data_IF_084313963646
#
_entry.id   IF_084313963646
#
_cell.length_a   1.000
_cell.length_b   1.000
_cell.length_c   1.000
_cell.angle_alpha   90.00
_cell.angle_beta   90.00
_cell.angle_gamma   90.00
#
_symmetry.space_group_name_H-M   'P 1'
#
loop_
_entity.id
_entity.type
_entity.pdbx_description
1 polymer ?
#
# COMPACT_ATOMS: atom_id res chain seq x y z
N UNK A 1 12.39 -4.01 -12.60
CA UNK A 1 11.43 -4.65 -12.51
C UNK A 1 10.52 -5.21 -13.62
N UNK A 2 11.47 -5.69 -14.96
CA UNK A 2 10.61 -6.39 -15.49
C UNK A 2 10.51 -7.61 -15.10
N UNK A 3 9.22 -8.29 -15.50
CA UNK A 3 8.88 -10.07 -15.60
C UNK A 3 8.73 -10.37 -13.90
N UNK A 4 8.90 -9.31 -13.11
CA UNK A 4 8.90 -9.53 -11.77
C UNK A 4 7.49 -9.69 -11.12
N UNK A 5 7.04 -10.69 -10.57
CA UNK A 5 5.81 -11.22 -9.82
C UNK A 5 5.47 -10.13 -8.65
N UNK A 6 4.31 -9.41 -9.12
CA UNK A 6 4.30 -7.77 -7.74
C UNK A 6 2.84 -8.03 -7.20
N UNK A 7 2.14 -8.44 -6.23
CA UNK A 7 1.61 -8.37 -5.72
C UNK A 7 1.05 -7.13 -4.83
N UNK A 8 0.12 -6.03 -5.57
CA UNK A 8 -0.95 -5.22 -4.90
C UNK A 8 -1.96 -5.47 -4.61
N UNK A 9 -2.01 -5.07 -3.05
CA UNK A 9 -3.13 -5.02 -2.66
C UNK A 9 -4.22 -4.02 -2.78
N UNK A 10 -5.50 -4.36 -2.65
CA UNK A 10 -6.85 -3.09 -2.78
C UNK A 10 -6.32 -2.64 -3.88
N UNK A 11 -6.32 -3.40 -5.27
CA UNK A 11 -6.32 -2.21 -6.30
C UNK A 11 -7.39 -2.28 -7.39
N UNK A 12 -8.50 -1.90 -6.75
CA UNK A 12 -9.71 -2.06 -7.46
C UNK A 12 -9.80 -0.15 -7.84
N UNK A 13 -9.52 0.84 -6.92
CA UNK A 13 -9.37 2.06 -7.29
C UNK A 13 -8.35 2.75 -6.74
N UNK A 14 -8.54 4.14 -7.07
CA UNK A 14 -7.56 5.32 -6.19
C UNK A 14 -6.32 4.69 -6.65
N UNK A 15 -5.39 5.43 -5.33
CA UNK A 15 -4.09 4.76 -5.35
C UNK A 15 -3.62 3.48 -5.70
N UNK A 16 -4.44 2.37 -5.40
CA UNK A 16 -4.12 0.58 -5.61
C UNK A 16 -3.96 0.40 -6.99
N UNK A 17 -4.99 1.28 -7.67
CA UNK A 17 -5.52 0.94 -9.14
C UNK A 17 -4.03 2.12 -10.20
N UNK A 18 -4.13 3.06 -9.67
CA UNK A 18 -3.07 3.87 -10.31
C UNK A 18 -1.13 2.94 -9.64
N UNK A 19 -0.90 2.42 -9.01
CA UNK A 19 0.60 1.44 -8.46
C UNK A 19 -0.23 0.40 -9.30
N UNK A 20 -0.67 -0.16 -9.50
CA UNK A 20 -1.14 -1.10 -10.29
C UNK A 20 -1.11 -1.52 -11.69
N UNK A 21 -1.29 -0.27 -12.19
CA UNK A 21 -0.93 -0.31 -13.52
C UNK A 21 0.16 0.65 -13.90
N UNK A 22 0.73 1.27 -12.97
CA UNK A 22 2.31 2.00 -13.59
C UNK A 22 3.29 1.08 -13.47
N UNK A 23 3.09 -0.10 -12.37
CA UNK A 23 3.94 -1.27 -12.37
C UNK A 23 3.95 -2.09 -13.75
N UNK A 24 2.28 -2.32 -13.94
CA UNK A 24 2.23 -3.06 -14.94
C UNK A 24 2.79 -2.75 -16.55
N UNK A 25 2.69 -1.44 -16.90
CA UNK A 25 3.45 -0.36 -18.02
C UNK A 25 4.78 -0.65 -17.48
N UNK A 26 5.59 -0.58 -16.44
CA UNK A 26 6.72 -1.08 -16.63
C UNK A 26 7.52 -1.98 -16.19
N UNK A 27 6.74 -3.27 -16.97
CA UNK A 27 7.14 -4.44 -17.15
C UNK A 27 6.48 -5.36 -16.49
N UNK A 28 6.12 -5.24 -15.11
CA UNK A 28 6.02 -6.65 -14.08
C UNK A 28 4.97 -7.01 -14.70
N UNK A 29 4.82 -8.24 -13.58
CA UNK A 29 3.75 -9.09 -13.78
C UNK A 29 3.08 -8.60 -12.30
N UNK A 30 2.06 -7.86 -12.65
CA UNK A 30 1.00 -7.47 -11.77
C UNK A 30 -0.14 -8.50 -11.33
N UNK A 31 0.05 -8.92 -10.23
CA UNK A 31 -1.70 -9.25 -9.86
C UNK A 31 -2.22 -8.50 -8.44
N UNK A 32 -3.22 -7.86 -8.29
CA UNK A 32 -4.12 -6.81 -8.07
C UNK A 32 -5.27 -7.39 -7.08
N UNK A 33 -5.30 -7.23 -5.95
CA UNK A 33 -6.31 -7.95 -4.76
C UNK A 33 -7.45 -6.64 -4.90
N UNK A 34 -9.24 -7.54 -4.74
CA UNK A 34 -10.02 -6.81 -4.18
C UNK A 34 -10.90 -7.74 -3.47
N UNK A 35 -11.39 -7.39 -2.82
CA UNK A 35 -12.82 -7.87 -1.72
C UNK A 35 -13.82 -8.59 -2.13
N UNK A 36 -14.01 -8.35 -3.55
CA UNK A 36 -14.94 -8.95 -4.33
C UNK A 36 -14.65 -9.81 -5.92
N UNK A 37 -15.65 -10.38 -6.27
CA UNK A 37 -15.52 -10.78 -7.52
C UNK A 37 -15.85 -9.73 -8.35
N UNK A 38 -16.77 -8.78 -8.55
CA UNK A 38 -16.84 -7.92 -9.67
C UNK A 38 -15.78 -6.90 -9.24
N UNK A 39 -14.70 -6.80 -7.95
CA UNK A 39 -13.57 -6.11 -8.15
C UNK A 39 -12.26 -6.60 -8.61
N UNK A 40 -12.29 -7.40 -8.35
CA UNK A 40 -10.96 -8.62 -9.15
C UNK A 40 -11.24 -8.71 -10.20
N UNK A 41 -12.42 -8.99 -10.88
CA UNK A 41 -12.93 -8.70 -12.80
C UNK A 41 -12.41 -7.00 -12.99
N UNK A 42 -13.00 -6.37 -12.41
CA UNK A 42 -12.13 -4.61 -13.00
C UNK A 42 -10.78 -4.86 -13.03
N UNK A 43 -9.66 -5.80 -11.92
CA UNK A 43 -8.47 -5.20 -11.90
C UNK A 43 -8.02 -6.10 -13.43
N UNK A 44 -8.45 -6.58 -13.28
CA UNK A 44 -8.18 -8.49 -14.70
C UNK A 44 -8.21 -7.96 -15.66
N UNK A 45 -9.71 -6.71 -16.03
CA UNK A 45 -9.85 -6.04 -17.18
C UNK A 45 -8.50 -5.13 -17.24
N UNK A 46 -8.13 -4.01 -15.97
CA UNK A 46 -7.45 -3.18 -16.26
C UNK A 46 -6.14 -3.24 -16.43
N UNK A 47 -5.52 -4.55 -16.17
CA UNK A 47 -4.17 -5.25 -16.31
C UNK A 47 -4.05 -5.97 -17.39
N UNK A 48 -5.00 -6.73 -17.80
CA UNK A 48 -4.83 -7.92 -19.29
C UNK A 48 -4.20 -6.91 -20.12
N UNK A 49 -3.95 -6.07 -20.72
CA UNK A 49 -3.51 -5.36 -21.73
C UNK A 49 -1.74 -5.19 -21.12
N UNK A 50 -1.71 -5.54 -20.01
CA UNK A 50 -0.26 -5.81 -19.47
C UNK A 50 0.15 -7.32 -19.14
N UNK A 51 -0.82 -8.35 -18.96
CA UNK A 51 -0.10 -9.49 -18.66
C UNK A 51 -0.44 -9.95 -17.06
N UNK A 52 -1.49 -8.57 -16.46
CA UNK A 52 -1.57 -9.07 -15.15
C UNK A 52 -3.42 -9.36 -15.27
N UNK A 53 -3.62 -9.66 -13.62
CA UNK A 53 -4.74 -9.84 -13.63
C UNK A 53 -5.44 -9.36 -11.83
N UNK A 54 -6.83 -9.63 -11.84
CA UNK A 54 -7.24 -9.65 -10.45
C UNK A 54 -7.38 -11.04 -10.00
N UNK A 55 -7.93 -10.63 -8.39
CA UNK A 55 -7.58 -12.11 -7.72
C UNK A 55 -8.40 -11.10 -6.13
N UNK A 56 -9.49 -12.46 -5.70
CA UNK A 56 -10.61 -11.86 -4.24
C UNK A 56 -9.16 -12.35 -3.24
N UNK A 57 -9.52 -11.23 -2.27
CA UNK A 57 -8.30 -11.33 -1.21
C UNK A 57 -8.80 -10.69 -0.24
N UNK A 58 -9.52 -11.22 0.96
CA UNK A 58 -9.68 -10.18 2.24
C UNK A 58 -8.36 -10.39 3.19
N UNK A 59 -7.63 -9.52 3.43
CA UNK A 59 -6.56 -9.43 3.94
C UNK A 59 -6.20 -9.67 5.30
N UNK A 60 -7.24 -9.73 6.00
CA UNK A 60 -7.30 -9.89 7.21
C UNK A 60 -7.38 -11.41 7.36
N UNK A 61 -7.86 -12.63 6.90
CA UNK A 61 -8.16 -13.82 6.59
C UNK A 61 -6.87 -14.39 6.44
N UNK A 62 -6.12 -15.29 7.08
CA UNK A 62 -4.53 -15.58 6.90
C UNK A 62 -4.56 -16.89 5.90
N UNK A 63 -5.27 -17.62 5.99
CA UNK A 63 -6.21 -18.53 5.06
C UNK A 63 -6.12 -18.14 3.72
N UNK A 64 -6.69 -17.09 3.31
CA UNK A 64 -6.59 -16.41 2.42
C UNK A 64 -5.78 -16.10 1.67
N UNK A 65 -4.99 -15.93 2.61
CA UNK A 65 -3.70 -15.16 2.13
C UNK A 65 -2.48 -16.26 1.86
N UNK A 66 -2.90 -16.89 2.54
CA UNK A 66 -1.57 -18.77 2.27
C UNK A 66 -1.94 -19.04 0.81
N UNK A 67 -3.94 -19.14 0.68
CA UNK A 67 -4.47 -20.21 -0.51
C UNK A 67 -3.77 -18.89 -1.85
N UNK A 68 -4.04 -17.18 -1.71
CA UNK A 68 -3.58 -16.58 -2.76
C UNK A 68 -1.94 -17.01 -2.80
N UNK A 69 -1.47 -16.72 -2.55
CA UNK A 69 -0.23 -16.51 -3.20
C UNK A 69 0.45 -18.30 -3.04
N UNK A 70 -0.44 -19.29 -3.16
CA UNK A 70 0.35 -20.40 -3.45
C UNK A 70 -0.43 -19.99 -4.92
N UNK A 71 -1.66 -19.90 -5.24
CA UNK A 71 -2.26 -19.65 -6.14
C UNK A 71 -1.54 -18.66 -7.83
N UNK A 72 -0.84 -17.84 -6.60
CA UNK A 72 0.11 -16.51 -7.71
C UNK A 72 1.19 -17.57 -7.65
N UNK A 73 1.79 -18.07 -7.23
CA UNK A 73 3.13 -19.29 -6.91
C UNK A 73 3.28 -19.95 -8.26
N UNK A 74 2.09 -20.49 -8.22
CA UNK A 74 1.70 -21.49 -9.59
C UNK A 74 1.51 -21.06 -10.47
N UNK A 75 1.21 -19.64 -10.99
CA UNK A 75 0.79 -18.91 -12.11
C UNK A 75 1.89 -17.85 -12.71
N UNK A 76 2.29 -17.82 -11.46
CA UNK A 76 3.04 -16.50 -12.30
C UNK A 76 4.61 -16.76 -11.79
N UNK A 77 5.20 -17.59 -10.53
CA UNK A 77 6.00 -17.84 -9.82
C UNK A 77 6.08 -16.93 -8.42
N UNK A 78 6.68 -17.10 -7.97
CA UNK A 78 7.75 -16.34 -6.44
C UNK A 78 6.95 -14.80 -6.43
N UNK A 79 6.49 -14.17 -5.51
CA UNK A 79 6.23 -12.32 -5.60
C UNK A 79 7.73 -12.04 -4.98
N UNK A 80 8.01 -11.29 -5.75
CA UNK A 80 9.67 -11.11 -5.26
C UNK A 80 8.99 -9.06 -5.47
N UNK A 81 7.72 -8.52 -5.71
CA UNK A 81 7.64 -6.99 -5.18
C UNK A 81 6.10 -6.96 -4.44
N UNK A 82 5.80 -6.31 -3.07
CA UNK A 82 4.67 -6.65 -2.63
C UNK A 82 4.41 -4.96 -1.96
N UNK A 83 3.13 -4.90 -2.37
CA UNK A 83 2.38 -3.59 -2.26
C UNK A 83 1.37 -4.04 -0.89
N UNK A 84 1.67 -2.86 0.05
CA UNK A 84 0.66 -3.35 0.76
C UNK A 84 0.15 -2.12 0.75
N UNK A 85 -1.26 -2.09 0.07
CA UNK A 85 -1.87 -0.40 -0.11
C UNK A 85 -3.33 -0.60 0.48
N UNK A 86 -3.98 -1.97 0.77
CA UNK A 86 -5.13 -2.53 1.29
C UNK A 86 -5.80 -1.62 2.88
N UNK A 87 -6.30 -1.09 2.70
CA UNK A 87 -6.88 -0.26 4.34
C UNK A 87 -8.35 0.07 4.51
N UNK A 88 -8.48 0.58 5.78
CA UNK A 88 -9.84 0.75 5.45
C UNK A 88 -9.70 2.14 7.12
N UNK A 89 -10.78 2.99 6.78
CA UNK A 89 -10.94 3.81 7.98
C UNK A 89 -11.96 4.17 8.61
N UNK A 90 -12.29 4.05 9.91
CA UNK A 90 -13.38 4.30 10.94
C UNK A 90 -13.13 5.31 11.30
N UNK A 91 -13.45 6.74 11.07
CA UNK A 91 -13.39 7.85 11.68
C UNK A 91 -14.41 7.61 12.76
N UNK A 92 -14.08 8.27 14.14
CA UNK A 92 -15.20 8.75 15.43
C UNK A 92 -14.36 9.15 16.16
N UNK A 93 -14.73 10.25 16.90
CA UNK A 93 -13.92 10.97 18.29
C UNK A 93 -13.99 9.75 19.11
N UNK A 94 -12.57 10.04 20.21
CA UNK A 94 -11.79 8.78 20.79
C UNK A 94 -13.48 8.45 21.83
N UNK A 95 -14.05 9.60 22.54
CA UNK A 95 -15.18 9.20 23.06
C UNK A 95 -16.65 7.73 22.60
N UNK A 96 -16.35 8.05 21.08
CA UNK A 96 -17.70 7.39 20.61
C UNK A 96 -17.18 6.04 19.88
N UNK A 97 -15.25 6.03 20.13
CA UNK A 97 -15.08 5.20 19.53
C UNK A 97 -15.63 3.57 19.95
N UNK A 98 -15.25 2.46 19.44
CA UNK A 98 -15.98 0.87 19.78
C UNK A 98 -14.85 0.36 19.47
N UNK A 99 -14.40 -0.47 20.21
CA UNK A 99 -13.20 -1.69 19.98
C UNK A 99 -13.33 -2.34 18.97
N UNK A 100 -14.56 -2.74 18.69
CA UNK A 100 -14.74 -3.23 16.94
C UNK A 100 -14.04 -2.51 15.81
N UNK A 101 -14.53 -0.81 16.14
CA UNK A 101 -13.76 -0.31 14.83
C UNK A 101 -12.12 0.18 15.01
N UNK A 102 -11.71 -0.17 15.98
CA UNK A 102 -10.21 -0.32 16.17
C UNK A 102 -9.93 -1.34 16.12
N UNK A 103 -10.23 -2.60 16.12
CA UNK A 103 -9.81 -3.84 15.98
C UNK A 103 -9.95 -3.80 14.39
N UNK A 104 -10.92 -3.31 13.91
CA UNK A 104 -11.35 -3.57 12.44
C UNK A 104 -9.80 -2.98 11.62
N UNK A 105 -9.66 -1.53 11.91
CA UNK A 105 -8.53 -0.96 11.51
C UNK A 105 -7.24 -1.55 11.90
N UNK A 106 -7.08 -1.83 12.85
CA UNK A 106 -5.84 -2.40 13.31
C UNK A 106 -5.58 -3.82 12.38
N UNK A 107 -6.29 -4.93 12.56
CA UNK A 107 -6.39 -6.18 11.94
C UNK A 107 -5.92 -5.67 10.06
N UNK A 108 -7.09 -4.60 9.77
CA UNK A 108 -6.82 -4.42 8.16
C UNK A 108 -5.24 -3.77 7.87
N UNK A 109 -5.07 -2.51 8.55
CA UNK A 109 -3.83 -1.67 8.16
C UNK A 109 -2.46 -1.98 8.67
N UNK A 110 -2.62 -2.22 9.74
CA UNK A 110 -1.10 -3.20 10.35
C UNK A 110 -0.95 -4.34 10.24
N UNK A 111 -1.79 -5.33 10.88
CA UNK A 111 -1.72 -7.17 11.08
C UNK A 111 -1.60 -7.41 9.67
N UNK A 112 -2.50 -7.66 8.93
CA UNK A 112 -2.60 -8.03 7.63
C UNK A 112 -1.41 -7.59 6.59
N UNK A 113 -0.42 -6.34 7.39
CA UNK A 113 0.86 -5.73 6.24
C UNK A 113 2.14 -7.21 7.02
N UNK A 114 1.84 -7.28 8.36
CA UNK A 114 2.91 -8.11 8.93
C UNK A 114 2.27 -9.56 8.40
N UNK A 115 1.32 -9.93 7.88
CA UNK A 115 0.89 -11.24 7.79
C UNK A 115 1.34 -11.31 5.82
N UNK A 116 1.19 -10.48 5.16
CA UNK A 116 1.87 -10.59 3.73
C UNK A 116 2.99 -10.54 3.65
N UNK A 117 3.63 -9.64 4.17
CA UNK A 117 5.29 -9.29 4.12
C UNK A 117 6.07 -10.73 4.87
N UNK A 118 5.40 -11.25 6.33
CA UNK A 118 5.80 -12.78 6.67
C UNK A 118 5.68 -13.77 5.73
N UNK A 119 4.81 -13.68 5.12
CA UNK A 119 4.60 -14.46 3.92
C UNK A 119 5.02 -15.11 2.57
N UNK A 120 5.48 -13.70 2.32
CA UNK A 120 6.51 -14.12 1.16
C UNK A 120 7.73 -13.29 1.23
N UNK A 121 8.38 -13.59 2.69
CA UNK A 121 10.22 -13.01 2.94
C UNK A 121 10.59 -14.09 2.65
N UNK A 122 10.03 -15.14 2.73
CA UNK A 122 10.98 -16.78 2.71
C UNK A 122 11.22 -17.00 1.26
N UNK A 123 10.28 -16.96 0.22
CA UNK A 123 10.52 -16.86 -1.04
C UNK A 123 11.81 -15.85 -1.79
N UNK A 124 11.62 -14.87 -1.12
CA UNK A 124 12.59 -13.37 -1.29
C UNK A 124 14.09 -13.67 -0.79
N UNK A 125 13.73 -14.21 0.37
CA UNK A 125 15.26 -14.29 0.71
C UNK A 125 16.12 -15.50 0.18
N UNK A 126 15.31 -16.29 -0.55
CA UNK A 126 15.90 -17.70 -0.99
C UNK A 126 16.47 -17.09 -2.44
N UNK A 127 15.53 -15.76 -3.05
CA UNK A 127 15.78 -15.18 -4.25
C UNK A 127 16.98 -14.31 -4.20
N UNK A 128 17.34 -13.89 -2.98
CA UNK A 128 18.29 -12.56 -2.80
C UNK A 128 17.58 -11.34 -3.31
N UNK A 129 16.48 -11.17 -3.57
CA UNK A 129 15.70 -10.31 -4.09
C UNK A 129 14.11 -10.25 -3.53
N UNK A 130 13.80 -8.68 -3.20
CA UNK A 130 12.51 -8.58 -2.53
C UNK A 130 12.57 -6.91 -2.66
N UNK A 131 11.13 -6.53 -2.82
CA UNK A 131 10.98 -5.47 -2.39
C UNK A 131 9.72 -5.11 -2.11
N UNK A 132 9.28 -4.62 -0.47
CA UNK A 132 8.40 -4.43 0.03
C UNK A 132 8.23 -2.95 0.15
N UNK A 133 6.66 -2.60 -0.14
CA UNK A 133 6.48 -1.06 -0.33
C UNK A 133 4.80 -0.90 0.81
N UNK A 134 5.41 -0.42 2.19
CA UNK A 134 3.86 -0.01 3.00
C UNK A 134 3.18 1.31 2.33
N UNK A 135 2.27 1.55 2.10
CA UNK A 135 1.10 2.62 2.02
C UNK A 135 0.53 3.07 3.26
N UNK A 136 1.64 4.25 4.10
CA UNK A 136 0.82 4.64 4.76
C UNK A 136 -0.05 5.41 4.88
N UNK A 137 0.57 6.79 5.32
CA UNK A 137 -0.27 8.25 5.47
C UNK A 137 0.43 8.96 6.38
N UNK A 138 0.56 10.59 6.12
CA UNK A 138 0.83 11.71 6.64
C UNK A 138 0.26 11.67 7.81
N UNK A 139 -1.25 10.88 8.33
CA UNK A 139 -1.59 11.36 9.67
C UNK A 139 -0.87 9.73 10.36
N UNK A 140 -0.32 9.20 10.24
CA UNK A 140 0.41 8.15 11.06
C UNK A 140 1.71 9.20 11.51
N UNK A 141 2.21 10.16 10.96
CA UNK A 141 2.98 11.24 11.41
C UNK A 141 2.75 12.54 12.23
N UNK A 142 1.58 12.73 11.90
CA UNK A 142 0.66 14.48 12.53
C UNK A 142 -0.01 13.87 13.39
N UNK A 143 -0.84 13.03 13.46
CA UNK A 143 -1.59 12.38 13.78
C UNK A 143 -3.22 13.05 13.20
N UNK A 144 -4.46 13.06 13.45
CA UNK A 144 -5.61 13.89 13.03
C UNK A 144 -6.97 13.73 14.05
N UNK A 145 -7.61 14.34 14.31
CA UNK A 145 -8.56 14.03 15.19
C UNK A 145 -9.49 13.49 14.48
N UNK A 146 -10.09 12.46 15.46
CA UNK A 146 -11.39 11.30 14.83
C UNK A 146 -10.35 9.94 14.16
N UNK A 147 -9.48 10.20 13.95
CA UNK A 147 -8.71 9.20 13.55
C UNK A 147 -7.30 8.01 14.92
N UNK A 148 -7.54 8.07 15.34
CA UNK A 148 -6.92 7.43 16.66
C UNK A 148 -6.26 6.16 16.25
N UNK A 149 -7.56 5.63 15.97
CA UNK A 149 -7.22 3.76 15.22
C UNK A 149 -6.38 4.36 14.18
N UNK A 150 -6.57 4.70 12.92
CA UNK A 150 -5.99 4.87 11.75
C UNK A 150 -4.46 5.28 11.86
N UNK A 151 -4.31 6.21 12.85
CA UNK A 151 -3.58 7.40 12.95
C UNK A 151 -2.09 6.03 13.94
N UNK A 152 -2.58 5.84 14.66
CA UNK A 152 -1.84 4.16 15.46
C UNK A 152 -1.33 3.70 14.12
N UNK A 153 -2.08 2.55 13.64
CA UNK A 153 -2.15 1.87 12.76
C UNK A 153 -1.17 2.11 11.51
N UNK A 154 -1.04 3.58 10.73
CA UNK A 154 -0.31 3.95 10.34
C UNK A 154 0.68 4.59 10.75
N UNK A 155 0.98 4.65 12.37
CA UNK A 155 2.67 4.84 12.80
C UNK A 155 3.50 3.70 13.13
N UNK A 156 2.32 2.96 13.19
CA UNK A 156 2.43 1.26 13.22
C UNK A 156 3.60 0.76 12.61
N UNK A 157 2.97 1.49 10.90
CA UNK A 157 3.53 0.90 9.98
C UNK A 157 5.13 1.17 9.85
N UNK A 158 5.10 2.38 9.92
CA UNK A 158 6.62 3.13 10.36
C UNK A 158 7.54 2.29 11.22
N UNK A 159 7.19 1.88 12.48
CA UNK A 159 7.86 1.05 12.77
C UNK A 159 8.57 -0.34 12.99
N UNK A 160 7.23 -1.04 11.57
CA UNK A 160 7.38 -2.32 11.44
C UNK A 160 8.27 -2.23 9.93
N UNK A 161 7.93 -0.97 9.04
CA UNK A 161 8.66 -1.17 7.97
C UNK A 161 10.75 -0.75 8.44
N UNK A 162 11.26 0.02 9.46
CA UNK A 162 12.16 -0.09 9.91
C UNK A 162 13.26 -1.25 10.47
N UNK A 163 12.23 -2.12 11.12
CA UNK A 163 12.50 -3.21 11.69
C UNK A 163 12.42 -4.67 10.53
N UNK A 164 12.09 -4.79 9.76
CA UNK A 164 12.01 -5.14 8.81
C UNK A 164 12.74 -5.15 7.55
N UNK A 165 13.33 -3.78 7.43
CA UNK A 165 14.61 -3.22 6.92
C UNK A 165 15.73 -3.83 7.44
N UNK A 166 15.89 -3.52 8.35
CA UNK A 166 16.94 -4.09 9.55
C UNK A 166 17.31 -5.36 9.22
N UNK A 167 16.21 -6.37 9.69
CA UNK A 167 15.97 -7.49 9.31
C UNK A 167 16.33 -8.57 8.40
N UNK A 168 16.34 -7.57 7.09
CA UNK A 168 15.91 -9.00 5.79
C UNK A 168 16.80 -7.62 4.80
N UNK A 169 17.98 -6.68 5.22
CA UNK A 169 18.40 -6.04 4.10
C UNK A 169 19.26 -6.91 3.75
N UNK A 170 20.30 -7.82 4.88
CA UNK A 170 21.20 -8.67 4.34
C UNK A 170 21.17 -9.36 3.21
N UNK A 171 19.86 -9.94 2.95
CA UNK A 171 19.44 -10.62 2.26
C UNK A 171 18.86 -9.99 0.40
N UNK A 172 19.16 -8.67 0.50
CA UNK A 172 19.21 -7.80 -1.19
C UNK A 172 17.45 -7.51 -0.77
N UNK A 173 16.70 -7.52 0.48
CA UNK A 173 15.30 -7.10 0.25
C UNK A 173 14.83 -6.00 1.16
N UNK A 174 14.61 -4.98 0.15
CA UNK A 174 14.12 -3.49 0.87
C UNK A 174 12.52 -2.93 1.43
N UNK A 175 12.61 -2.59 2.10
CA UNK A 175 11.21 -2.38 3.39
C UNK A 175 10.79 -1.00 3.63
N UNK A 176 10.54 -0.32 2.77
CA UNK A 176 10.04 1.22 2.78
C UNK A 176 8.55 1.34 2.74
N UNK A 177 8.11 2.34 3.43
CA UNK A 177 6.88 3.21 3.49
C UNK A 177 6.25 4.36 2.57
N UNK A 178 5.82 4.63 2.11
CA UNK A 178 5.13 5.60 0.93
C UNK A 178 3.99 6.30 1.88
N UNK A 179 4.16 7.63 1.92
CA UNK A 179 2.96 7.89 3.05
C UNK A 179 2.84 9.63 2.35
N UNK A 180 1.37 9.11 1.60
CA UNK A 180 0.70 10.15 1.18
C UNK A 180 0.04 11.25 1.81
N UNK A 181 -0.10 12.42 1.25
CA UNK A 181 -0.66 13.43 1.88
C UNK A 181 -2.14 13.19 1.76
N UNK A 182 -3.35 14.23 1.40
CA UNK A 182 -4.10 14.49 0.27
C UNK A 182 -4.55 14.41 -1.09
N UNK A 183 -4.73 13.12 -1.03
CA UNK A 183 -4.78 12.51 -2.72
C UNK A 183 -6.16 12.67 -3.05
N UNK A 184 -6.52 13.58 -4.66
CA UNK A 184 -7.55 13.03 -5.15
C UNK A 184 -8.35 12.30 -5.23
N UNK A 185 -9.22 11.06 -4.98
CA UNK A 185 -9.88 10.39 -4.96
C UNK A 185 -11.35 10.01 -4.63
N UNK A 186 -11.84 9.43 -4.63
CA UNK A 186 -13.16 8.89 -4.50
C UNK A 186 -13.73 9.96 -3.47
N UNK A 187 -13.04 8.97 -2.29
CA UNK A 187 -13.24 9.76 -0.39
C UNK A 187 -12.64 11.83 -0.47
N UNK A 188 -11.78 11.88 -1.09
CA UNK A 188 -11.89 13.10 -1.59
C UNK A 188 -12.36 14.42 -1.74
N UNK A 189 -13.06 14.25 -3.11
CA UNK A 189 -14.03 14.36 -3.78
C UNK A 189 -15.39 14.34 -3.54
N UNK A 190 -15.78 13.36 -2.24
CA UNK A 190 -16.87 13.39 -1.66
C UNK A 190 -17.11 14.51 -0.91
N UNK A 191 -16.10 15.06 -0.13
CA UNK A 191 -16.07 16.15 0.41
C UNK A 191 -16.50 17.44 -0.10
N UNK A 192 -17.32 18.27 0.49
CA UNK A 192 -17.80 19.67 0.51
C UNK A 192 -16.38 20.47 0.20
N UNK A 193 -16.90 21.20 -1.73
CA UNK A 193 -15.90 22.40 -1.53
C UNK A 193 -15.29 23.20 -0.53
N UNK A 194 -15.80 24.01 0.53
CA UNK A 194 -15.26 24.81 1.28
C UNK A 194 -13.91 24.16 2.68
N UNK A 195 -14.48 22.55 2.39
CA UNK A 195 -13.52 21.54 3.23
C UNK A 195 -12.54 21.12 2.46
N UNK A 196 -12.49 20.90 0.84
CA UNK A 196 -11.40 20.72 0.16
C UNK A 196 -10.76 21.84 -0.28
N UNK A 197 -11.29 23.25 -0.46
CA UNK A 197 -10.44 24.54 -0.25
C UNK A 197 -9.38 24.51 0.86
N UNK A 198 -9.80 24.12 2.33
CA UNK A 198 -9.31 24.30 3.33
C UNK A 198 -8.24 23.54 3.46
N UNK A 199 -8.37 22.46 2.84
CA UNK A 199 -7.24 20.99 3.11
C UNK A 199 -5.63 21.53 1.36
N UNK A 200 -6.65 22.42 0.43
CA UNK A 200 -5.14 23.03 -0.40
C UNK A 200 -4.73 23.53 0.11
N UNK A 201 -5.34 24.51 0.97
CA UNK A 201 -4.63 26.06 1.69
C UNK A 201 -3.51 25.72 2.23
N UNK A 202 -3.41 24.32 3.25
CA UNK A 202 -2.22 23.86 3.87
C UNK A 202 -1.19 23.26 3.49
N UNK A 203 -1.50 23.05 1.94
CA UNK A 203 -0.43 21.92 1.06
C UNK A 203 0.41 23.34 0.67
N UNK A 204 1.74 23.34 0.88
CA UNK A 204 2.75 24.01 -0.14
C UNK A 204 2.19 24.07 -1.54
N UNK A 205 2.82 23.06 -2.32
CA UNK A 205 2.27 22.56 -3.87
C UNK A 205 1.02 23.09 -4.02
N UNK A 206 0.50 24.12 -3.47
CA UNK A 206 -1.37 24.25 -3.84
C UNK A 206 -2.05 23.33 -4.23
N UNK A 207 -2.16 21.99 -4.49
CA UNK A 207 -3.03 20.93 -5.14
C UNK A 207 -3.00 19.85 -4.08
N UNK A 208 -3.82 19.08 -4.21
CA UNK A 208 -3.99 17.92 -3.72
C UNK A 208 -3.26 16.63 -4.79
N UNK A 209 -2.67 16.10 -4.29
CA UNK A 209 -2.00 14.99 -4.99
C UNK A 209 -2.40 14.00 -6.04
N UNK A 210 -2.41 13.32 -6.86
CA UNK A 210 -2.91 12.43 -7.75
C UNK A 210 -3.09 10.75 -7.04
N UNK A 211 -3.30 9.95 -7.53
CA UNK A 211 -2.92 8.85 -7.48
C UNK A 211 -1.70 8.81 -8.31
N UNK A 212 -1.14 9.30 -9.31
CA UNK A 212 -0.18 8.47 -9.95
C UNK A 212 0.99 9.18 -9.56
N UNK A 213 1.23 10.69 -8.69
CA UNK A 213 1.92 11.26 -7.68
C UNK A 213 2.81 10.30 -6.62
N UNK A 214 1.70 9.35 -6.23
CA UNK A 214 2.42 8.28 -5.51
C UNK A 214 2.49 6.59 -6.18
N UNK A 215 2.16 6.59 -7.52
CA UNK A 215 2.46 5.13 -8.02
C UNK A 215 3.77 5.45 -8.59
N UNK A 216 4.45 6.69 -8.65
CA UNK A 216 5.66 6.70 -9.37
C UNK A 216 6.60 6.58 -8.87
N UNK A 217 6.26 7.19 -7.36
CA UNK A 217 7.40 7.01 -5.94
C UNK A 217 7.38 5.84 -5.30
N UNK A 218 6.38 5.03 -5.72
CA UNK A 218 6.40 3.25 -5.51
C UNK A 218 7.22 2.98 -6.71
N UNK A 219 7.28 3.14 -7.82
CA UNK A 219 8.12 2.34 -8.52
C UNK A 219 9.73 2.65 -8.96
N UNK A 220 9.50 3.49 -8.00
CA UNK A 220 10.88 4.37 -7.93
C UNK A 220 11.14 3.01 -6.71
N UNK A 221 10.81 3.22 -5.32
CA UNK A 221 11.21 2.06 -4.56
C UNK A 221 11.14 0.65 -5.01
N UNK A 222 10.46 0.46 -6.18
CA UNK A 222 10.42 -0.84 -6.53
C UNK A 222 11.42 -1.69 -7.62
N UNK A 223 12.46 -0.11 -8.36
CA UNK A 223 13.10 -0.56 -8.89
C UNK A 223 14.80 -0.70 -8.76
N UNK A 224 15.46 -1.56 -9.48
CA UNK A 224 16.56 -2.19 -9.08
C UNK A 224 17.69 -1.47 -8.39
N UNK A 225 17.80 -0.38 -9.24
CA UNK A 225 18.72 0.86 -8.50
C UNK A 225 18.48 1.37 -7.16
N UNK A 226 16.99 0.84 -6.82
CA UNK A 226 16.87 1.51 -5.45
C UNK A 226 17.45 0.90 -4.23
N UNK A 227 17.87 -0.61 -4.70
CA UNK A 227 18.38 -1.65 -3.65
C UNK A 227 19.21 -0.82 -2.66
N UNK A 228 19.79 0.51 -2.62
CA UNK A 228 20.33 1.40 -1.70
C UNK A 228 19.03 1.55 -0.47
N UNK A 229 18.27 1.92 -1.20
CA UNK A 229 16.93 2.85 -0.18
C UNK A 229 16.21 1.81 0.99
N UNK A 230 16.17 1.48 2.22
CA UNK A 230 15.22 0.80 2.95
C UNK A 230 15.33 0.96 4.54
N UNK A 231 14.42 1.04 4.55
CA UNK A 231 13.78 1.43 6.25
C UNK A 231 13.31 3.00 6.09
N UNK A 232 13.18 3.71 4.78
CA UNK A 232 12.89 5.11 4.51
C UNK A 232 11.24 5.00 4.55
N UNK A 233 10.57 6.54 5.28
CA UNK A 233 9.39 7.07 4.78
C UNK A 233 9.51 8.00 4.29
N UNK A 234 8.93 7.34 2.49
CA UNK A 234 9.01 8.54 1.49
C UNK A 234 8.07 9.29 1.82
N UNK A 235 7.94 10.69 1.92
CA UNK A 235 6.70 11.52 2.26
C UNK A 235 6.41 12.22 0.89
N UNK A 236 5.27 11.71 0.62
CA UNK A 236 4.58 12.04 -0.99
C UNK A 236 3.36 13.20 -0.61
N UNK A 237 3.47 13.92 -0.26
CA UNK A 237 2.18 15.22 0.39
C UNK A 237 2.50 16.41 0.02
N UNK A 238 2.87 16.94 -1.00
CA UNK A 238 2.97 18.46 -1.30
C UNK A 238 3.61 19.20 -0.58
N UNK A 239 4.69 18.91 0.24
CA UNK A 239 4.99 19.76 1.74
C UNK A 239 3.85 19.79 2.87
N UNK A 240 2.64 19.10 2.88
CA UNK A 240 1.86 19.27 4.09
C UNK A 240 2.69 18.97 5.35
N UNK A 241 3.54 17.70 5.51
CA UNK A 241 4.35 17.42 6.18
C UNK A 241 5.93 17.35 5.84
N UNK A 242 6.85 17.85 7.04
CA UNK A 242 8.17 17.67 6.78
C UNK A 242 8.61 16.68 7.66
N UNK A 243 9.72 15.73 7.72
CA UNK A 243 10.86 15.41 8.56
C UNK A 243 12.27 15.96 9.23
#
# INVERSE_FOLDING_TARGET
>A
MKDRVTLVTGATRGIGAAIAKTLAEGGAKVVGTATSQAGAEKVTEALTPFGGRGVVLNVTDAAAIDATLKDIEAKEGAVAILINNAGITRDTLLMRMKDDDWDAVMDTNLKSVFRLTRAVSRPMMKARFGRVVNIGSVVGSMGNAGQVNYAAAKAGLIGLTKSLASELGSRGITVNLVAPGFIDTDMTQALPEAQRTKLIDLIPAGRLGTPDDIAHAVKFLCDEHAGYVTGTTLHVNGGLYFT
#
